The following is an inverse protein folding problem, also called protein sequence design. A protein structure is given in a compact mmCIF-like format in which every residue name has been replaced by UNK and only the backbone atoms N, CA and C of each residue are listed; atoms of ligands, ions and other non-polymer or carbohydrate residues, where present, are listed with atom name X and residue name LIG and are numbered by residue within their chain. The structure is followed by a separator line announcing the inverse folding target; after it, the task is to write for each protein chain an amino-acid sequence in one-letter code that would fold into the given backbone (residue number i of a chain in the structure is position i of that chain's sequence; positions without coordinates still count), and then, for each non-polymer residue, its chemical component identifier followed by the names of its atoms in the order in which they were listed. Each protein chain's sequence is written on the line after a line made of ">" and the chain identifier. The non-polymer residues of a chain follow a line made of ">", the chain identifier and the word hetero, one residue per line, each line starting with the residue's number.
data_IF_961175782895
#
_entry.id   IF_961175782895
#
_cell.length_a   1.000
_cell.length_b   1.000
_cell.length_c   1.000
_cell.angle_alpha   90.00
_cell.angle_beta   90.00
_cell.angle_gamma   90.00
#
_symmetry.space_group_name_H-M   'P 1'
#
loop_
_entity.id
_entity.type
_entity.pdbx_description
1 polymer ?
#
# COMPACT_ATOMS: atom_id res chain seq x y z
N UNK A 1 30.96 -10.55 49.72
CA UNK A 1 31.06 -11.48 49.38
C UNK A 1 29.74 -10.76 48.24
N UNK A 2 30.14 -11.23 46.75
CA UNK A 2 28.80 -10.44 46.23
C UNK A 2 28.28 -11.96 45.31
N UNK A 3 27.30 -12.37 45.70
CA UNK A 3 26.64 -13.21 44.75
C UNK A 3 26.30 -13.47 42.92
N UNK A 4 26.71 -14.05 42.01
CA UNK A 4 26.98 -14.23 41.13
C UNK A 4 25.91 -14.88 40.70
N UNK A 5 24.83 -14.46 40.66
CA UNK A 5 23.28 -14.51 39.94
C UNK A 5 24.06 -15.47 38.55
N UNK A 6 23.78 -17.29 38.63
CA UNK A 6 23.49 -17.50 37.25
C UNK A 6 22.91 -17.60 36.85
N UNK A 7 23.02 -17.24 34.81
CA UNK A 7 22.53 -16.91 34.16
C UNK A 7 22.07 -18.10 34.10
N UNK A 8 20.32 -18.87 33.84
CA UNK A 8 19.86 -19.91 33.35
C UNK A 8 20.67 -20.22 32.32
N UNK A 9 20.83 -21.64 32.32
CA UNK A 9 21.30 -22.78 30.86
C UNK A 9 20.64 -23.27 30.13
N UNK A 10 20.15 -22.30 29.19
CA UNK A 10 19.79 -23.56 28.02
C UNK A 10 18.30 -23.58 27.72
N UNK A 11 17.34 -22.25 27.91
CA UNK A 11 16.38 -21.71 26.52
C UNK A 11 16.77 -21.62 25.45
N UNK A 12 16.78 -22.80 24.37
CA UNK A 12 16.93 -22.26 23.06
C UNK A 12 16.12 -21.66 22.60
N UNK A 13 16.08 -19.87 22.79
CA UNK A 13 14.75 -19.11 22.37
C UNK A 13 14.35 -19.43 20.94
N UNK A 14 13.14 -20.22 20.50
CA UNK A 14 12.86 -20.21 19.32
C UNK A 14 12.54 -18.87 18.76
N UNK A 15 13.35 -18.69 17.80
CA UNK A 15 13.41 -17.69 16.89
C UNK A 15 12.40 -17.40 15.92
N UNK A 16 11.39 -16.56 16.13
CA UNK A 16 10.79 -16.47 15.26
C UNK A 16 11.12 -16.08 13.34
N UNK A 17 10.24 -16.42 12.24
CA UNK A 17 10.33 -16.05 11.52
C UNK A 17 9.85 -14.67 10.84
N UNK A 18 10.77 -13.81 10.51
CA UNK A 18 10.26 -12.48 9.76
C UNK A 18 9.47 -12.67 8.08
N UNK A 19 8.63 -11.86 7.83
CA UNK A 19 8.20 -11.82 6.72
C UNK A 19 8.16 -10.50 6.78
N UNK A 20 7.83 -10.30 5.23
CA UNK A 20 6.94 -8.80 4.87
C UNK A 20 5.96 -9.15 3.40
N UNK A 21 4.35 -8.69 3.75
CA UNK A 21 3.68 -8.39 3.19
C UNK A 21 3.20 -7.29 2.39
N UNK A 22 2.87 -7.20 1.30
CA UNK A 22 2.71 -5.81 0.74
C UNK A 22 1.36 -5.50 0.51
N UNK A 23 0.69 -4.49 0.95
CA UNK A 23 -0.88 -4.28 0.22
C UNK A 23 -0.37 -2.95 -0.37
N UNK A 24 -0.70 -3.47 -1.49
CA UNK A 24 -0.56 -2.63 -2.86
C UNK A 24 -2.28 -1.90 -3.87
N UNK A 25 -1.80 -0.62 -3.59
CA UNK A 25 -3.40 -0.28 -4.07
C UNK A 25 -3.11 0.88 -5.20
N UNK A 26 -3.60 0.67 -6.14
CA UNK A 26 -3.86 1.85 -7.08
C UNK A 26 -5.78 2.05 -7.09
N UNK A 27 -6.05 3.18 -8.21
CA UNK A 27 -7.27 3.74 -8.23
C UNK A 27 -7.12 2.93 -10.04
N UNK A 28 -8.45 2.17 -9.70
CA UNK A 28 -8.73 1.78 -11.16
C UNK A 28 -10.13 1.65 -11.66
N UNK A 29 -10.79 1.99 -12.80
CA UNK A 29 -12.01 2.27 -13.32
C UNK A 29 -12.94 3.25 -12.41
N UNK A 30 -12.44 4.34 -11.33
CA UNK A 30 -13.08 5.25 -10.31
C UNK A 30 -13.18 4.58 -9.00
N UNK A 31 -12.23 3.21 -8.95
CA UNK A 31 -12.73 2.00 -7.97
C UNK A 31 -10.94 2.51 -7.12
N UNK A 32 -11.32 2.56 -5.68
CA UNK A 32 -9.63 1.77 -4.92
C UNK A 32 -9.57 0.21 -4.83
N UNK A 33 -8.64 -0.06 -5.99
CA UNK A 33 -8.16 -1.54 -5.76
C UNK A 33 -7.06 -1.97 -5.00
N UNK A 34 -6.89 -3.37 -4.74
CA UNK A 34 -5.56 -3.79 -4.29
C UNK A 34 -5.73 -5.04 -4.87
N UNK A 35 -3.77 -5.33 -5.62
CA UNK A 35 -3.70 -6.34 -5.96
C UNK A 35 -3.29 -7.63 -4.87
N UNK A 36 -3.96 -8.48 -5.59
CA UNK A 36 -3.96 -9.99 -4.87
C UNK A 36 -3.15 -11.24 -5.64
N UNK A 37 -2.95 -11.96 -4.85
CA UNK A 37 -2.31 -13.23 -5.62
C UNK A 37 -2.54 -14.01 -5.00
N UNK A 38 -2.81 -15.75 -5.79
CA UNK A 38 -3.16 -16.88 -5.37
C UNK A 38 -2.41 -17.45 -4.86
N UNK A 39 -2.35 -18.00 -4.17
CA UNK A 39 -1.35 -19.27 -3.53
C UNK A 39 -1.05 -20.24 -3.81
N UNK A 40 -0.24 -20.99 -4.40
CA UNK A 40 0.72 -22.03 -4.90
C UNK A 40 0.81 -23.12 -3.85
N UNK A 41 1.32 -23.02 -2.83
CA UNK A 41 1.81 -23.92 -2.04
C UNK A 41 0.97 -23.24 -0.49
N UNK A 42 1.45 -24.16 0.56
CA UNK A 42 1.31 -24.26 1.88
C UNK A 42 -0.06 -23.92 2.33
N UNK A 43 -0.40 -23.46 3.75
CA UNK A 43 -1.47 -23.43 4.35
C UNK A 43 -3.00 -22.98 3.81
N UNK A 44 -2.28 -21.63 3.05
CA UNK A 44 -3.04 -20.69 1.86
C UNK A 44 -3.29 -21.10 0.85
N UNK A 45 -2.60 -22.71 0.10
CA UNK A 45 -3.38 -22.57 -1.21
C UNK A 45 -4.08 -22.69 -1.75
N UNK A 46 -4.31 -22.02 -2.63
CA UNK A 46 -6.09 -21.91 -3.47
C UNK A 46 -6.63 -20.36 -2.95
N UNK A 47 -6.18 -19.95 -1.45
CA UNK A 47 -6.39 -18.25 -1.27
C UNK A 47 -5.84 -17.56 -1.43
N UNK A 48 -6.70 -16.40 -1.76
CA UNK A 48 -5.89 -15.19 -2.28
C UNK A 48 -4.64 -14.33 -1.30
N UNK A 49 -3.88 -13.46 -1.27
CA UNK A 49 -3.49 -13.28 -0.30
C UNK A 49 -2.49 -11.91 -1.14
N UNK A 50 -1.82 -11.04 -0.36
CA UNK A 50 -1.31 -9.94 -0.67
C UNK A 50 0.41 -10.49 -0.99
N UNK A 51 1.30 -10.02 -1.87
CA UNK A 51 2.60 -10.27 -2.17
C UNK A 51 3.22 -10.24 -1.02
N UNK A 52 3.98 -11.49 -0.83
CA UNK A 52 4.41 -11.89 0.80
C UNK A 52 6.02 -12.92 0.25
N UNK A 53 6.78 -12.85 1.52
CA UNK A 53 7.84 -13.61 1.41
C UNK A 53 8.40 -13.23 2.59
N UNK A 54 9.49 -14.35 3.14
CA UNK A 54 10.35 -14.32 4.19
C UNK A 54 11.50 -13.51 3.80
N UNK A 55 11.96 -12.66 4.65
CA UNK A 55 13.38 -12.04 4.69
C UNK A 55 14.45 -12.96 4.76
N UNK A 56 15.56 -12.51 4.10
CA UNK A 56 16.53 -13.07 3.82
C UNK A 56 17.55 -12.80 4.92
N UNK A 57 18.60 -13.52 5.11
CA UNK A 57 19.65 -13.13 6.09
C UNK A 57 20.32 -12.08 5.32
N UNK A 58 20.50 -10.71 6.14
CA UNK A 58 21.36 -9.80 5.81
C UNK A 58 20.54 -8.89 5.05
N UNK A 59 19.12 -9.75 4.48
CA UNK A 59 18.47 -8.42 3.92
C UNK A 59 17.73 -7.08 4.72
N UNK A 60 17.71 -5.66 4.54
CA UNK A 60 17.05 -4.93 4.92
C UNK A 60 15.22 -5.30 4.41
N UNK A 61 14.34 -4.90 5.74
CA UNK A 61 13.12 -5.10 5.40
C UNK A 61 12.41 -4.40 4.31
N UNK A 62 12.59 -3.21 3.62
CA UNK A 62 12.63 -2.58 2.84
C UNK A 62 13.08 -3.06 1.38
N UNK A 63 14.10 -3.69 1.17
CA UNK A 63 14.59 -4.64 -0.07
C UNK A 63 13.76 -5.52 -0.05
N UNK A 64 13.43 -6.64 1.34
CA UNK A 64 12.65 -7.64 1.17
C UNK A 64 11.25 -6.86 0.71
N UNK A 65 10.69 -6.23 0.85
CA UNK A 65 9.62 -5.61 0.82
C UNK A 65 9.13 -5.19 -0.81
N UNK A 66 10.46 -4.38 -1.17
CA UNK A 66 10.61 -4.33 -2.81
C UNK A 66 10.73 -5.53 -3.64
N UNK A 67 11.40 -6.40 -3.36
CA UNK A 67 11.96 -7.57 -3.90
C UNK A 67 10.76 -8.52 -3.76
N UNK A 68 9.56 -8.58 -3.42
CA UNK A 68 8.34 -9.42 -2.94
C UNK A 68 6.90 -8.89 -3.86
N UNK A 69 7.86 -7.60 -3.88
CA UNK A 69 6.03 -6.63 -4.47
C UNK A 69 7.36 -6.89 -6.13
N UNK A 70 8.54 -6.64 -6.63
CA UNK A 70 8.61 -6.62 -7.73
C UNK A 70 8.37 -8.18 -7.82
N UNK A 71 8.81 -9.25 -7.34
CA UNK A 71 8.95 -10.99 -8.05
C UNK A 71 7.10 -11.20 -8.31
N UNK A 72 6.59 -10.36 -7.75
CA UNK A 72 4.75 -10.66 -7.57
C UNK A 72 4.30 -10.12 -8.90
N UNK A 73 4.83 -8.68 -9.01
CA UNK A 73 4.24 -7.88 -10.15
C UNK A 73 5.05 -7.44 -11.56
N UNK A 74 6.33 -7.30 -11.16
CA UNK A 74 7.22 -6.55 -11.76
C UNK A 74 7.16 -5.35 -12.10
N UNK A 75 6.43 -4.60 -10.60
CA UNK A 75 6.98 -3.31 -10.67
C UNK A 75 7.88 -3.00 -10.05
N UNK A 76 8.19 -1.45 -10.18
CA UNK A 76 9.48 -0.70 -9.71
C UNK A 76 9.10 0.65 -9.49
N UNK A 77 10.01 0.94 -8.81
CA UNK A 77 9.56 2.61 -8.32
C UNK A 77 8.19 2.52 -7.62
N UNK A 78 7.57 1.78 -6.92
CA UNK A 78 6.18 1.88 -6.13
C UNK A 78 6.60 3.18 -5.22
N UNK A 79 5.62 3.70 -4.24
CA UNK A 79 6.10 4.06 -3.10
C UNK A 79 5.24 3.34 -2.10
N UNK A 80 6.64 3.23 -1.49
CA UNK A 80 6.40 2.03 -0.73
C UNK A 80 6.61 2.72 1.13
N UNK A 81 5.81 2.27 2.19
CA UNK A 81 5.92 2.47 3.73
C UNK A 81 5.70 1.58 4.36
N UNK A 82 5.92 1.24 5.24
CA UNK A 82 5.77 0.61 6.48
C UNK A 82 4.68 0.82 7.21
N UNK A 83 3.56 -0.44 7.17
CA UNK A 83 2.69 -0.01 7.85
C UNK A 83 2.26 -0.55 9.49
N UNK A 84 2.42 -1.43 9.31
CA UNK A 84 2.30 -2.01 10.90
C UNK A 84 2.96 -3.78 11.16
N UNK A 85 3.26 -4.22 12.13
CA UNK A 85 3.75 -5.31 12.59
C UNK A 85 2.65 -6.52 13.07
N UNK A 86 2.17 -7.17 12.30
CA UNK A 86 1.13 -8.40 12.59
C UNK A 86 2.14 -9.84 13.17
N UNK A 87 2.23 -10.55 14.55
CA UNK A 87 3.02 -11.06 15.45
C UNK A 87 2.04 -12.05 16.38
N UNK A 88 1.04 -12.41 15.74
CA UNK A 88 -0.04 -13.19 16.56
C UNK A 88 0.86 -14.29 16.23
N UNK A 89 0.90 -15.09 17.66
CA UNK A 89 1.83 -16.43 16.85
C UNK A 89 0.88 -17.57 16.34
N UNK A 90 -0.49 -17.61 16.54
CA UNK A 90 -1.28 -18.06 15.64
C UNK A 90 -1.47 -18.18 14.08
N UNK A 91 -0.84 -16.82 13.59
CA UNK A 91 -1.47 -16.30 12.51
C UNK A 91 -0.70 -17.63 11.06
N UNK A 92 0.22 -17.80 11.54
CA UNK A 92 0.23 -19.14 10.81
C UNK A 92 0.76 -20.37 10.79
N UNK A 93 0.04 -21.02 10.99
CA UNK A 93 0.02 -22.51 11.29
C UNK A 93 0.90 -23.26 11.26
N UNK A 94 2.11 -22.83 10.74
CA UNK A 94 3.42 -23.61 10.38
C UNK A 94 4.75 -23.57 11.43
N UNK A 95 4.32 -22.34 11.61
CA UNK A 95 5.53 -21.56 12.73
C UNK A 95 5.00 -20.37 13.19
N UNK A 96 5.68 -19.75 14.13
CA UNK A 96 5.43 -18.75 14.63
C UNK A 96 6.29 -17.83 13.44
N UNK A 97 5.62 -17.04 12.60
CA UNK A 97 5.93 -16.26 12.19
C UNK A 97 5.39 -14.40 12.53
N UNK A 98 6.37 -13.56 12.33
CA UNK A 98 6.36 -11.96 12.56
C UNK A 98 6.20 -11.55 11.04
N UNK A 99 5.07 -10.93 10.70
CA UNK A 99 4.89 -10.03 9.34
C UNK A 99 5.24 -8.39 9.45
N UNK A 100 5.82 -8.14 8.74
CA UNK A 100 6.16 -6.33 8.98
C UNK A 100 5.33 -6.17 7.25
N UNK A 101 3.79 -5.64 7.48
CA UNK A 101 3.19 -5.32 6.60
C UNK A 101 3.90 -3.80 5.91
N UNK A 102 3.74 -3.79 4.49
CA UNK A 102 4.15 -2.46 3.75
C UNK A 102 2.85 -2.25 3.38
N UNK A 103 2.31 -0.77 2.48
CA UNK A 103 1.40 0.15 1.86
C UNK A 103 2.66 0.26 0.46
N UNK A 104 1.86 0.01 -0.45
CA UNK A 104 2.58 0.47 -1.50
C UNK A 104 1.40 0.92 -2.37
N UNK A 105 2.21 2.22 -3.24
CA UNK A 105 0.90 2.98 -3.98
C UNK A 105 1.30 3.07 -5.59
N UNK A 106 0.33 3.18 -6.35
CA UNK A 106 1.18 3.42 -7.58
C UNK A 106 -0.06 3.85 -8.51
N UNK A 107 -0.02 5.17 -9.51
CA UNK A 107 -0.65 6.09 -9.90
C UNK A 107 -2.00 5.12 -10.64
N UNK A 108 -1.53 4.10 -11.21
CA UNK A 108 -2.30 3.34 -12.47
C UNK A 108 -2.45 1.64 -12.32
N UNK A 109 -3.42 0.80 -12.26
CA UNK A 109 -3.20 -0.62 -12.45
C UNK A 109 -2.77 -0.94 -13.42
N UNK A 110 -0.81 -0.73 -13.44
CA UNK A 110 -0.35 -1.21 -14.95
C UNK A 110 -0.67 -2.37 -14.81
N UNK A 111 -0.57 -2.88 -16.21
CA UNK A 111 -0.35 -4.71 -16.30
C UNK A 111 0.61 -5.35 -15.54
N UNK A 112 -0.06 -5.50 -14.74
CA UNK A 112 1.03 -6.13 -13.48
C UNK A 112 1.16 -7.56 -14.06
N UNK A 113 2.50 -8.36 -14.83
CA UNK A 113 3.27 -9.31 -15.27
C UNK A 113 2.35 -10.76 -14.41
N UNK A 114 2.48 -11.85 -15.42
CA UNK A 114 2.34 -13.46 -14.98
C UNK A 114 2.84 -13.31 -12.91
N UNK A 115 2.63 -13.13 -12.06
CA UNK A 115 3.04 -13.83 -10.79
C UNK A 115 4.57 -14.96 -11.13
N UNK A 116 4.99 -15.28 -10.31
CA UNK A 116 6.41 -15.90 -9.95
C UNK A 116 5.56 -17.06 -9.44
N UNK A 117 6.51 -18.49 -9.65
CA UNK A 117 6.05 -19.42 -9.50
C UNK A 117 5.81 -19.61 -8.19
N UNK A 118 5.41 -18.92 -7.09
CA UNK A 118 4.89 -18.97 -5.77
C UNK A 118 3.45 -18.96 -5.67
N UNK A 119 2.90 -18.21 -6.82
CA UNK A 119 1.59 -17.71 -6.93
C UNK A 119 1.34 -18.75 -8.19
N UNK A 120 -0.31 -18.66 -8.31
CA UNK A 120 -1.25 -19.60 -9.32
C UNK A 120 -1.69 -18.28 -10.23
N UNK A 121 -2.03 -17.54 -9.97
CA UNK A 121 -2.82 -16.11 -10.53
C UNK A 121 -2.59 -14.61 -9.56
N UNK A 122 -2.97 -13.55 -10.68
CA UNK A 122 -2.58 -12.43 -9.58
C UNK A 122 -3.83 -11.61 -10.28
N UNK A 123 -4.24 -10.39 -9.21
CA UNK A 123 -5.64 -10.14 -9.72
C UNK A 123 -5.52 -8.37 -9.01
N UNK A 124 -6.41 -7.80 -9.49
CA UNK A 124 -7.06 -6.54 -8.80
C UNK A 124 -8.29 -6.42 -8.30
N UNK A 125 -8.43 -5.94 -7.16
CA UNK A 125 -9.61 -6.51 -6.41
C UNK A 125 -9.87 -5.22 -5.52
N UNK A 126 -11.13 -4.16 -6.02
CA UNK A 126 -11.98 -3.71 -5.22
C UNK A 126 -11.97 -3.62 -3.47
N UNK A 127 -10.98 -3.10 -2.92
CA UNK A 127 -10.62 -3.09 -1.68
C UNK A 127 -12.33 -3.35 -0.74
N UNK A 128 -13.74 -2.79 -1.17
CA UNK A 128 -14.50 -3.27 -0.61
C UNK A 128 -15.60 -4.56 -1.11
N UNK A 129 -14.98 -5.42 -1.48
CA UNK A 129 -15.01 -6.29 -2.19
C UNK A 129 -13.95 -7.50 -2.01
N UNK A 130 -13.19 -7.87 -1.18
CA UNK A 130 -12.32 -8.91 -1.07
C UNK A 130 -12.44 -9.87 -0.97
N UNK A 131 -12.07 -11.01 -1.71
CA UNK A 131 -12.23 -12.41 -1.36
C UNK A 131 -11.68 -13.14 -0.02
N UNK A 132 -12.38 -14.02 0.37
CA UNK A 132 -11.45 -14.51 1.41
C UNK A 132 -10.46 -14.74 0.96
N UNK A 133 -8.90 -14.19 2.06
CA UNK A 133 -7.61 -13.89 2.42
C UNK A 133 -7.40 -14.98 3.12
N UNK A 134 -6.36 -15.48 2.83
CA UNK A 134 -5.29 -16.18 3.38
C UNK A 134 -4.52 -15.10 4.87
N UNK A 135 -4.66 -16.88 5.49
CA UNK A 135 -3.97 -15.78 7.24
C UNK A 135 -4.59 -14.64 7.94
N UNK A 136 -4.08 -13.91 8.13
CA UNK A 136 -4.70 -12.34 8.50
C UNK A 136 -4.55 -11.15 7.89
N UNK A 137 -4.48 -11.45 6.75
CA UNK A 137 -4.03 -10.67 5.50
C UNK A 137 -5.55 -9.29 5.61
N UNK A 138 -6.44 -9.85 5.90
CA UNK A 138 -8.06 -8.99 6.18
C UNK A 138 -7.67 -8.11 7.05
N UNK A 139 -7.39 -8.48 7.87
CA UNK A 139 -6.45 -7.63 9.17
C UNK A 139 -5.82 -6.57 8.30
N UNK A 140 -4.95 -6.67 7.78
CA UNK A 140 -3.63 -5.92 6.98
C UNK A 140 -4.59 -4.91 6.20
N UNK A 141 -5.30 -5.48 5.23
CA UNK A 141 -6.41 -4.92 4.66
C UNK A 141 -7.03 -3.40 5.14
N UNK A 142 -7.67 -3.83 6.31
CA UNK A 142 -8.19 -2.82 7.27
C UNK A 142 -7.57 -1.91 7.55
N UNK A 143 -6.29 -2.66 8.11
CA UNK A 143 -4.68 -1.37 8.33
C UNK A 143 -4.60 -0.71 7.60
N UNK A 144 -4.65 -0.96 6.47
CA UNK A 144 -3.55 -0.08 4.85
C UNK A 144 -4.46 1.06 4.69
N UNK A 145 -6.26 0.39 4.93
CA UNK A 145 -6.86 1.91 3.96
C UNK A 145 -7.18 2.86 5.07
N UNK A 146 -7.31 2.07 6.58
CA UNK A 146 -7.28 3.04 7.14
C UNK A 146 -6.32 4.36 7.49
N UNK A 147 -5.21 3.68 7.10
CA UNK A 147 -3.74 4.12 6.88
C UNK A 147 -3.40 5.72 6.05
N UNK A 148 -3.79 4.80 4.48
CA UNK A 148 -4.04 5.66 3.46
C UNK A 148 -5.26 6.72 3.51
N UNK A 149 -5.95 6.42 4.55
CA UNK A 149 -7.40 7.22 4.22
C UNK A 149 -6.69 8.84 5.60
N UNK A 150 -6.12 7.92 6.44
CA UNK A 150 -5.86 9.52 7.22
C UNK A 150 -4.39 10.05 6.86
N UNK A 151 -3.91 9.71 5.87
CA UNK A 151 -2.43 10.36 5.26
C UNK A 151 -3.01 11.04 4.32
N UNK A 152 -4.32 11.06 3.54
CA UNK A 152 -4.86 12.06 2.64
C UNK A 152 -4.93 13.37 3.52
N UNK A 153 -5.33 13.19 5.13
CA UNK A 153 -6.11 14.18 5.48
C UNK A 153 -4.81 15.21 6.12
N UNK A 154 -3.41 14.74 6.61
CA UNK A 154 -2.25 15.45 6.66
C UNK A 154 -0.69 15.30 5.78
N UNK A 155 -1.06 14.68 4.45
CA UNK A 155 0.02 14.39 3.70
C UNK A 155 -0.31 14.67 1.94
N UNK A 156 0.44 14.79 1.39
CA UNK A 156 0.50 15.29 -0.03
C UNK A 156 0.49 13.36 -0.69
N UNK A 157 0.52 12.51 0.35
CA UNK A 157 0.23 11.41 -0.69
C UNK A 157 -0.03 10.98 -1.59
N UNK A 158 -1.55 11.32 -2.13
CA UNK A 158 -2.53 11.52 -3.31
C UNK A 158 -1.73 11.62 -4.89
N UNK A 159 -0.08 11.96 -4.33
CA UNK A 159 0.95 12.34 -5.44
C UNK A 159 1.32 10.85 -6.11
N UNK A 160 1.06 9.88 -5.41
CA UNK A 160 1.54 8.52 -5.30
C UNK A 160 0.53 7.56 -6.15
N UNK A 161 -1.08 7.95 -6.13
CA UNK A 161 -1.95 7.65 -6.97
C UNK A 161 -2.72 7.97 -7.80
N UNK A 162 -2.25 9.62 -8.37
CA UNK A 162 -2.44 9.77 -9.72
C UNK A 162 -1.17 10.18 -10.90
N UNK A 163 -1.66 10.30 -11.89
CA UNK A 163 -0.55 10.09 -12.78
C UNK A 163 0.03 12.04 -13.08
N UNK A 164 1.44 11.98 -13.50
CA UNK A 164 2.03 13.22 -13.17
C UNK A 164 1.26 14.36 -13.51
N UNK A 165 -0.02 14.13 -14.72
CA UNK A 165 -0.43 15.29 -15.06
C UNK A 165 -1.93 14.92 -14.52
N UNK A 166 -2.85 16.33 -14.08
CA UNK A 166 -4.14 15.59 -13.81
C UNK A 166 -5.02 17.10 -14.12
N UNK A 167 -6.25 16.80 -13.79
CA UNK A 167 -7.20 17.47 -13.64
C UNK A 167 -8.04 17.64 -12.38
N UNK A 168 -8.51 18.85 -11.84
CA UNK A 168 -8.56 19.08 -10.16
C UNK A 168 -9.88 18.05 -10.31
N UNK A 169 -10.77 18.19 -11.35
CA UNK A 169 -11.52 16.97 -10.67
C UNK A 169 -11.24 15.55 -11.02
N UNK A 170 -10.29 14.88 -11.15
CA UNK A 170 -9.46 13.65 -11.25
C UNK A 170 -8.91 13.64 -9.48
N UNK A 171 -8.25 15.05 -9.31
CA UNK A 171 -7.52 14.59 -7.65
C UNK A 171 -8.83 14.63 -7.04
N UNK A 172 -10.07 15.81 -6.59
CA UNK A 172 -11.19 15.51 -5.72
C UNK A 172 -12.16 14.29 -5.50
N UNK A 173 -12.02 13.79 -7.27
CA UNK A 173 -13.01 12.29 -7.31
C UNK A 173 -11.82 11.27 -6.49
N UNK A 174 -10.41 11.47 -6.36
CA UNK A 174 -9.64 10.09 -5.77
C UNK A 174 -9.85 10.75 -4.37
N UNK A 175 -9.76 12.18 -3.69
CA UNK A 175 -10.25 12.30 -2.49
C UNK A 175 -11.70 11.86 -1.99
N UNK A 176 -12.40 12.28 -2.39
CA UNK A 176 -14.11 11.22 -2.39
C UNK A 176 -14.60 10.02 -2.08
N UNK A 177 -13.45 9.53 -3.39
CA UNK A 177 -13.01 8.01 -3.62
C UNK A 177 -13.20 7.15 -1.93
N UNK A 178 -11.67 7.76 -1.65
CA UNK A 178 -10.33 6.76 -0.71
C UNK A 178 -11.47 7.38 1.01
N UNK A 179 -11.86 8.89 0.66
CA UNK A 179 -12.69 9.32 2.02
C UNK A 179 -13.82 8.76 2.29
N UNK A 180 -14.76 8.36 0.98
CA UNK A 180 -16.01 7.43 1.03
C UNK A 180 -16.74 8.76 1.34
N UNK A 181 -16.59 10.04 1.33
CA UNK A 181 -17.71 10.73 1.73
C UNK A 181 -17.77 12.10 0.44
N UNK A 182 -18.56 12.79 -0.06
CA UNK A 182 -18.55 13.80 -0.61
C UNK A 182 -18.02 14.73 -0.02
N UNK A 183 -17.03 15.53 -0.75
CA UNK A 183 -16.40 16.74 -0.26
C UNK A 183 -17.36 18.51 -1.04
N UNK A 184 -17.31 19.36 -0.14
CA UNK A 184 -17.50 20.67 -0.25
C UNK A 184 -16.21 20.78 -1.24
N UNK A 185 -16.65 20.93 -2.61
CA UNK A 185 -16.30 21.46 -4.02
C UNK A 185 -15.03 22.69 -3.46
N UNK A 186 -15.89 23.50 -3.54
CA UNK A 186 -15.45 25.29 -3.17
C UNK A 186 -14.12 25.22 -2.60
N UNK A 187 -14.50 24.84 -1.03
CA UNK A 187 -13.55 24.78 0.38
C UNK A 187 -12.74 24.21 -0.22
N UNK A 188 -12.86 22.61 -0.24
CA UNK A 188 -11.69 21.89 -0.74
C UNK A 188 -10.98 22.74 -1.82
N UNK A 189 -11.11 22.87 -2.87
CA UNK A 189 -10.09 23.55 -3.69
C UNK A 189 -9.51 24.86 -3.57
N UNK A 190 -10.41 25.65 -2.37
CA UNK A 190 -9.47 27.01 -2.39
C UNK A 190 -8.40 26.16 -1.28
N UNK A 191 -8.43 25.31 -0.25
CA UNK A 191 -7.65 25.04 0.51
C UNK A 191 -6.61 24.49 0.08
N UNK A 192 -6.74 23.83 -0.77
CA UNK A 192 -6.22 22.59 -1.57
C UNK A 192 -4.46 23.68 -2.14
N UNK A 193 -5.44 24.65 -3.26
CA UNK A 193 -4.72 25.81 -3.92
C UNK A 193 -3.58 26.91 -2.96
N UNK A 194 -4.55 27.27 -1.98
CA UNK A 194 -3.79 27.80 -0.66
C UNK A 194 -2.43 27.73 -0.14
N UNK A 195 -2.59 25.65 -0.07
CA UNK A 195 -1.41 24.77 0.73
C UNK A 195 0.08 25.00 -0.13
N UNK A 196 -0.20 25.92 -1.89
CA UNK A 196 1.25 25.49 -2.67
C UNK A 196 1.39 23.93 -2.91
N UNK A 197 0.40 22.74 -3.27
CA UNK A 197 1.14 21.22 -3.12
C UNK A 197 0.62 21.17 -4.80
N UNK A 198 0.07 21.53 -5.49
CA UNK A 198 -0.43 21.88 -6.68
C UNK A 198 0.28 22.97 -7.76
N UNK A 199 0.91 22.56 -8.75
CA UNK A 199 1.01 23.80 -10.06
C UNK A 199 -0.01 23.55 -10.89
N UNK A 200 -0.01 24.25 -11.40
CA UNK A 200 -1.24 24.36 -12.54
C UNK A 200 -0.17 24.25 -13.99
N UNK A 201 -0.43 23.63 -14.85
CA UNK A 201 0.24 23.96 -15.69
C UNK A 201 -0.08 24.40 -16.65
N UNK A 202 1.01 25.04 -18.09
CA UNK A 202 0.36 25.70 -18.97
C UNK A 202 -0.70 25.18 -20.21
N UNK A 203 -0.62 23.89 -20.39
CA UNK A 203 -1.54 23.37 -21.43
C UNK A 203 -2.77 22.90 -20.73
N UNK A 204 -3.74 22.75 -21.27
CA UNK A 204 -5.11 22.26 -21.07
C UNK A 204 -4.98 20.51 -21.79
N UNK A 205 -6.44 19.71 -21.14
CA UNK A 205 -6.82 18.78 -22.00
C UNK A 205 -7.99 18.85 -22.38
N UNK A 206 -7.85 18.43 -23.76
CA UNK A 206 -8.93 18.86 -24.31
C UNK A 206 -10.06 17.25 -24.34
N UNK A 207 -11.20 17.53 -24.08
CA UNK A 207 -12.40 16.74 -24.21
C UNK A 207 -13.73 16.79 -24.50
N UNK A 208 -14.75 16.01 -24.45
CA UNK A 208 -16.03 16.52 -25.50
C UNK A 208 -16.69 17.76 -24.59
N UNK A 209 -16.03 18.05 -23.68
CA UNK A 209 -16.38 19.27 -22.58
C UNK A 209 -15.57 20.23 -23.34
N UNK A 210 -15.54 21.72 -22.32
CA UNK A 210 -14.63 22.72 -21.85
C UNK A 210 -13.30 22.42 -21.75
N UNK A 211 -12.46 22.82 -21.87
CA UNK A 211 -11.10 22.28 -22.01
C UNK A 211 -10.49 22.19 -20.61
N UNK A 212 -10.18 21.23 -19.81
CA UNK A 212 -9.99 21.33 -18.25
C UNK A 212 -8.25 21.78 -18.40
N UNK A 213 -8.29 22.64 -17.02
CA UNK A 213 -7.04 23.15 -16.54
C UNK A 213 -6.00 21.76 -15.94
N UNK A 214 -4.81 21.61 -16.12
CA UNK A 214 -4.24 20.07 -15.91
C UNK A 214 -3.54 20.95 -14.25
N UNK A 215 -3.11 20.27 -13.77
CA UNK A 215 -2.13 19.91 -12.64
C UNK A 215 -1.05 18.90 -12.68
N UNK A 216 -0.13 19.36 -11.52
CA UNK A 216 0.89 18.44 -10.87
C UNK A 216 1.24 18.66 -9.85
N UNK A 217 1.82 17.88 -9.41
CA UNK A 217 2.20 17.84 -7.79
C UNK A 217 3.15 19.13 -7.48
N UNK A 218 3.72 19.99 -7.09
CA UNK A 218 4.83 20.47 -6.37
C UNK A 218 6.17 19.90 -6.23
N UNK A 219 6.01 19.05 -5.12
CA UNK A 219 6.97 17.63 -5.01
C UNK A 219 6.27 16.11 -4.74
N UNK A 220 6.82 15.60 -5.63
CA UNK A 220 6.90 14.05 -5.91
C UNK A 220 7.49 12.87 -4.61
N UNK A 221 7.38 13.42 -3.69
CA UNK A 221 7.91 13.09 -2.63
C UNK A 221 6.78 13.38 -1.27
N UNK A 222 6.63 12.77 -0.60
CA UNK A 222 6.15 12.49 0.70
C UNK A 222 6.19 13.94 1.96
N UNK A 223 5.10 14.63 2.31
CA UNK A 223 5.57 15.77 2.66
C UNK A 223 4.10 16.09 3.81
N UNK A 224 4.26 16.56 4.98
CA UNK A 224 3.35 16.61 5.95
C UNK A 224 2.81 17.82 4.97
N UNK A 225 1.14 18.54 5.36
CA UNK A 225 0.55 19.22 5.08
C UNK A 225 -0.18 18.99 6.03
N UNK A 226 -0.43 20.75 6.67
CA UNK A 226 -1.92 21.15 7.34
C UNK A 226 -3.19 20.97 6.83
N UNK A 227 -4.24 19.94 6.55
CA UNK A 227 -5.49 20.11 5.88
C UNK A 227 -6.04 20.30 7.12
N UNK A 228 -6.37 21.39 7.49
CA UNK A 228 -7.65 22.06 8.08
C UNK A 228 -8.78 21.44 8.66
#
# INVERSE_FOLDING_TARGET
>A
MAGTAARPTGERLARPMVAVDTVLFAINDGRLQTYLVELRRGPGRGRWAFPCGLVRVCELLDDAARRELHDSTGLRGAYLEQLFTFGDPSRDPRAHVVSVAYMALIPEAEAVRAPCDKYVNGKWYEVTRLPQLAYDHSLMAAYAVKRLKSKLEYTNIAYALLPREFTFAEFEELYSLILGRPLDRRNFRRSILAMGMLKRLPHTRRGPHRPAALYSFANQSLRFIEML
#
